data_IF_496523272688
#
_entry.id   IF_496523272688
#
_cell.length_a   1.000
_cell.length_b   1.000
_cell.length_c   1.000
_cell.angle_alpha   90.00
_cell.angle_beta   90.00
_cell.angle_gamma   90.00
#
_symmetry.space_group_name_H-M   'P 1'
#
loop_
_entity.id
_entity.type
_entity.pdbx_description
1 polymer ?
#
# COMPACT_ATOMS: atom_id res chain seq x y z
N UNK A 1 11.90 23.99 -23.31
CA UNK A 1 11.71 22.96 -21.77
C UNK A 1 12.57 22.98 -21.20
N UNK A 2 11.91 23.93 -20.20
CA UNK A 2 12.85 23.83 -18.81
C UNK A 2 12.25 22.63 -18.22
N UNK A 3 13.70 21.52 -17.66
CA UNK A 3 13.68 20.34 -17.07
C UNK A 3 13.73 20.92 -16.05
N UNK A 4 12.21 20.75 -14.72
CA UNK A 4 11.86 21.01 -13.66
C UNK A 4 13.23 20.07 -12.63
N UNK A 5 14.05 20.35 -12.08
CA UNK A 5 15.07 19.62 -11.50
C UNK A 5 14.26 19.43 -10.41
N UNK A 6 14.23 17.85 -10.36
CA UNK A 6 13.61 17.39 -8.93
C UNK A 6 14.83 17.16 -7.99
N UNK A 7 14.22 18.08 -6.69
CA UNK A 7 15.12 18.58 -5.87
C UNK A 7 16.09 17.02 -5.46
N UNK A 8 16.98 16.68 -5.35
CA UNK A 8 17.58 15.41 -4.88
C UNK A 8 17.21 15.17 -3.75
N UNK A 9 16.78 13.91 -3.56
CA UNK A 9 16.25 13.11 -2.67
C UNK A 9 17.10 12.88 -1.32
N UNK A 10 18.05 13.77 -0.83
CA UNK A 10 19.13 13.58 -0.01
C UNK A 10 18.76 14.90 1.07
N UNK A 11 18.11 14.88 1.70
CA UNK A 11 18.05 15.52 3.03
C UNK A 11 16.95 15.44 4.27
N UNK A 12 17.53 15.41 5.06
CA UNK A 12 17.33 14.58 6.67
C UNK A 12 15.46 14.60 6.49
N UNK A 13 15.07 15.23 5.54
CA UNK A 13 13.18 15.30 5.71
C UNK A 13 12.70 14.20 4.66
N UNK A 14 13.76 13.47 3.83
CA UNK A 14 12.67 12.33 2.78
C UNK A 14 13.02 10.82 3.97
N UNK A 15 14.19 10.86 4.45
CA UNK A 15 14.30 9.71 5.31
C UNK A 15 13.63 9.93 6.29
N UNK A 16 13.19 10.61 7.14
CA UNK A 16 11.98 10.67 8.00
C UNK A 16 10.59 10.49 7.78
N UNK A 17 10.12 11.17 6.36
CA UNK A 17 8.92 10.03 5.63
C UNK A 17 9.25 8.82 5.37
N UNK A 18 10.17 8.04 4.96
CA UNK A 18 10.17 7.23 4.13
C UNK A 18 10.34 5.94 5.72
N UNK A 19 11.21 6.32 6.83
CA UNK A 19 10.95 5.85 8.31
C UNK A 19 9.50 5.89 8.64
N UNK A 20 8.79 6.91 8.97
CA UNK A 20 7.53 7.10 9.11
C UNK A 20 6.40 6.28 8.68
N UNK A 21 6.77 5.72 6.60
CA UNK A 21 6.06 5.09 6.03
C UNK A 21 6.12 3.67 6.19
N UNK A 22 7.15 3.25 6.73
CA UNK A 22 7.75 2.11 7.01
C UNK A 22 7.23 1.89 8.80
N UNK A 23 7.58 2.90 9.56
CA UNK A 23 6.52 2.74 11.16
C UNK A 23 5.13 2.51 10.88
N UNK A 24 4.40 3.42 10.28
CA UNK A 24 3.39 2.67 9.92
C UNK A 24 2.61 1.34 9.03
N UNK A 25 3.34 1.10 8.28
CA UNK A 25 3.45 -0.39 7.62
C UNK A 25 3.34 -1.56 8.83
N UNK A 26 4.69 -1.09 9.63
CA UNK A 26 4.80 -2.04 10.99
C UNK A 26 3.51 -2.38 11.68
N UNK A 27 2.74 -0.98 12.18
CA UNK A 27 1.68 -0.82 13.09
C UNK A 27 0.59 -1.68 12.30
N UNK A 28 0.01 -1.28 10.85
CA UNK A 28 -0.76 -1.81 10.05
C UNK A 28 -0.48 -3.47 10.31
N UNK A 29 0.52 -3.82 9.55
CA UNK A 29 0.74 -5.37 9.94
C UNK A 29 0.30 -6.52 11.11
N UNK A 30 0.98 -5.34 12.62
CA UNK A 30 0.34 -5.73 13.92
C UNK A 30 -1.27 -5.81 14.00
N UNK A 31 -1.96 -4.90 13.14
CA UNK A 31 -3.51 -4.99 12.78
C UNK A 31 -3.78 -6.08 12.16
N UNK A 32 -3.15 -6.47 11.38
CA UNK A 32 -3.65 -7.37 10.89
C UNK A 32 -3.36 -9.03 11.00
N UNK A 33 -2.64 -9.00 11.84
CA UNK A 33 -2.15 -10.07 12.63
C UNK A 33 -3.09 -10.28 13.60
N UNK A 34 -3.61 -9.05 14.28
CA UNK A 34 -4.63 -9.29 15.28
C UNK A 34 -5.96 -9.66 14.61
N UNK A 35 -6.71 -8.77 13.47
CA UNK A 35 -7.59 -9.38 12.67
C UNK A 35 -7.72 -10.48 12.24
N UNK A 36 -6.26 -11.35 11.85
CA UNK A 36 -6.59 -12.80 11.46
C UNK A 36 -6.71 -13.77 12.52
N UNK A 37 -6.24 -13.29 13.91
CA UNK A 37 -6.60 -13.65 15.05
C UNK A 37 -7.87 -13.93 15.41
N UNK A 38 -8.10 -12.48 15.10
CA UNK A 38 -9.70 -12.16 15.76
C UNK A 38 -10.68 -13.35 14.77
N UNK A 39 -10.30 -13.17 13.57
CA UNK A 39 -11.37 -13.91 12.32
C UNK A 39 -11.24 -15.46 12.55
N UNK A 40 -10.40 -15.68 13.15
CA UNK A 40 -9.94 -16.89 13.50
C UNK A 40 -10.20 -17.70 14.48
N UNK A 41 -10.58 -17.10 15.50
CA UNK A 41 -11.32 -17.14 16.99
C UNK A 41 -12.50 -18.13 16.73
N UNK A 42 -13.34 -18.21 15.93
CA UNK A 42 -14.14 -19.15 16.26
C UNK A 42 -13.71 -20.61 15.75
N UNK A 43 -13.11 -20.73 14.46
CA UNK A 43 -12.52 -22.10 14.19
C UNK A 43 -11.68 -22.42 15.48
N UNK A 44 -11.10 -21.61 16.30
CA UNK A 44 -10.22 -22.26 17.19
C UNK A 44 -11.32 -22.34 18.42
N UNK A 45 -11.98 -21.84 18.84
CA UNK A 45 -13.09 -22.20 19.58
C UNK A 45 -14.16 -23.19 19.67
N UNK A 46 -14.61 -23.42 18.46
CA UNK A 46 -15.78 -24.22 18.02
C UNK A 46 -15.23 -25.89 17.77
N UNK A 47 -14.01 -25.92 17.15
CA UNK A 47 -13.24 -27.06 16.96
C UNK A 47 -13.63 -26.97 15.52
N UNK A 48 -14.41 -26.24 14.55
CA UNK A 48 -14.98 -26.35 13.19
C UNK A 48 -13.87 -25.35 12.46
N UNK A 49 -12.61 -26.39 11.55
CA UNK A 49 -11.36 -25.27 10.57
C UNK A 49 -12.04 -24.03 9.87
N UNK A 50 -13.31 -24.47 9.39
CA UNK A 50 -13.87 -23.07 8.57
C UNK A 50 -14.55 -22.45 9.00
N UNK A 51 -14.91 -21.80 10.52
CA UNK A 51 -15.64 -21.08 10.46
C UNK A 51 -14.89 -19.79 11.20
N UNK A 52 -15.26 -18.79 10.49
CA UNK A 52 -14.49 -16.98 10.73
C UNK A 52 -15.71 -16.33 10.88
N UNK A 53 -15.17 -15.37 11.48
CA UNK A 53 -16.00 -14.09 12.00
C UNK A 53 -15.81 -13.23 10.87
N UNK A 54 -17.05 -11.85 10.60
CA UNK A 54 -16.74 -11.19 10.17
C UNK A 54 -16.74 -9.94 10.71
N UNK A 55 -16.70 -10.08 12.14
CA UNK A 55 -16.69 -9.06 13.46
C UNK A 55 -14.85 -8.15 12.90
N UNK A 56 -14.07 -8.78 12.67
CA UNK A 56 -12.69 -7.95 12.20
C UNK A 56 -13.31 -6.74 10.89
N UNK A 57 -13.32 -7.56 9.98
CA UNK A 57 -14.08 -6.16 9.04
C UNK A 57 -14.87 -5.09 9.38
N UNK A 58 -16.17 -5.44 10.29
CA UNK A 58 -16.88 -4.38 10.29
C UNK A 58 -16.34 -3.27 11.66
N UNK A 59 -15.26 -3.90 12.53
CA UNK A 59 -14.62 -2.85 13.58
C UNK A 59 -14.09 -2.24 12.93
N UNK A 60 -12.67 -3.04 12.23
CA UNK A 60 -11.65 -2.66 11.35
C UNK A 60 -12.01 -1.30 10.57
N UNK A 61 -13.25 -1.92 9.60
CA UNK A 61 -13.88 -0.74 8.54
C UNK A 61 -14.34 0.57 9.33
N UNK A 62 -15.51 0.06 9.76
CA UNK A 62 -15.84 1.45 11.25
C UNK A 62 -15.07 2.42 12.09
N UNK A 63 -13.80 1.50 12.53
CA UNK A 63 -12.37 2.59 12.95
C UNK A 63 -11.85 2.96 12.06
N UNK A 64 -10.97 2.93 11.07
CA UNK A 64 -10.96 3.23 10.05
C UNK A 64 -11.82 4.68 9.64
N UNK A 65 -13.15 4.78 9.22
CA UNK A 65 -13.98 6.05 8.81
C UNK A 65 -13.78 6.44 10.20
N UNK A 66 -14.10 6.19 11.53
CA UNK A 66 -14.17 6.88 12.77
C UNK A 66 -12.54 7.85 12.45
N UNK A 67 -11.45 7.38 12.63
CA UNK A 67 -10.04 7.54 12.97
C UNK A 67 -9.97 8.85 11.68
N UNK A 68 -10.28 8.70 10.67
CA UNK A 68 -10.28 9.82 9.06
C UNK A 68 -11.29 10.54 9.73
N UNK A 69 -12.33 10.68 10.36
CA UNK A 69 -13.29 11.75 10.53
C UNK A 69 -12.90 12.79 11.74
N UNK A 70 -12.40 11.91 12.73
CA UNK A 70 -11.66 12.57 14.19
C UNK A 70 -10.17 13.02 14.12
N UNK A 71 -9.40 12.57 12.53
CA UNK A 71 -8.18 13.08 12.73
C UNK A 71 -8.60 14.77 11.78
N UNK A 72 -9.30 15.06 11.69
CA UNK A 72 -9.96 15.93 10.87
C UNK A 72 -10.21 16.95 11.65
N UNK A 73 -10.61 17.06 13.21
CA UNK A 73 -11.28 17.95 14.20
C UNK A 73 -10.28 17.78 15.32
N UNK A 74 -9.66 17.30 15.33
CA UNK A 74 -8.58 16.31 16.68
C UNK A 74 -7.02 17.65 16.92
N UNK A 75 -7.08 17.77 17.97
CA UNK A 75 -4.95 18.64 17.84
C UNK A 75 -4.16 17.47 17.90
N UNK A 76 -4.30 16.76 18.31
CA UNK A 76 -3.38 15.36 17.86
C UNK A 76 -3.47 14.09 16.74
N UNK A 77 -3.01 15.30 16.07
CA UNK A 77 -2.78 13.89 14.31
C UNK A 77 -2.34 12.47 14.60
N UNK A 78 -1.15 12.50 15.18
CA UNK A 78 -0.04 11.38 15.06
C UNK A 78 -0.83 10.00 15.52
N UNK A 79 -1.55 10.25 16.69
CA UNK A 79 -2.51 9.13 17.33
C UNK A 79 -3.94 8.79 16.03
N UNK A 80 -3.91 9.75 15.81
CA UNK A 80 -5.82 9.04 14.45
C UNK A 80 -4.68 8.54 13.51
N UNK A 81 -3.37 8.93 12.82
CA UNK A 81 -2.71 8.42 11.92
C UNK A 81 -2.24 7.18 12.12
N UNK A 82 -1.99 6.85 13.65
CA UNK A 82 -1.85 5.26 13.91
C UNK A 82 -3.00 4.37 13.77
N UNK A 83 -4.34 5.13 14.37
CA UNK A 83 -4.99 4.41 14.76
C UNK A 83 -5.69 4.12 12.84
N UNK A 84 -5.84 4.70 12.20
CA UNK A 84 -6.14 4.31 10.99
C UNK A 84 -5.43 3.15 10.44
N UNK A 85 -3.72 3.11 10.54
CA UNK A 85 -3.14 2.08 10.05
C UNK A 85 -3.63 0.70 11.06
N UNK A 86 -3.65 0.73 12.57
CA UNK A 86 -3.85 -0.48 13.18
C UNK A 86 -5.15 -0.82 12.65
N UNK A 87 -6.31 0.32 12.11
CA UNK A 87 -7.57 -0.40 12.21
C UNK A 87 -7.63 -0.81 10.71
N UNK A 88 -6.94 -0.11 9.59
CA UNK A 88 -7.16 -0.60 8.44
C UNK A 88 -6.25 -2.16 8.31
N UNK A 89 -5.31 -2.23 9.09
CA UNK A 89 -4.49 -3.73 9.66
C UNK A 89 -6.07 -4.32 10.02
N UNK A 90 -6.59 -4.54 11.18
CA UNK A 90 -7.55 -5.13 11.24
C UNK A 90 -8.87 -5.24 10.44
N UNK A 91 -9.23 -4.31 9.68
CA UNK A 91 -9.98 -4.73 8.63
C UNK A 91 -9.42 -5.81 7.44
N UNK A 92 -8.05 -5.74 6.96
CA UNK A 92 -7.36 -6.17 6.32
C UNK A 92 -7.51 -7.70 6.12
N UNK A 93 -7.04 -7.74 7.92
CA UNK A 93 -6.28 -9.25 8.41
C UNK A 93 -7.74 -10.14 8.01
N UNK A 94 -8.88 -9.69 8.75
CA UNK A 94 -9.61 -10.27 8.61
C UNK A 94 -10.84 -10.84 6.93
N UNK A 95 -10.62 -9.71 6.11
CA UNK A 95 -9.98 -9.82 4.27
C UNK A 95 -9.56 -11.08 4.09
N UNK A 96 -8.40 -10.88 4.61
CA UNK A 96 -7.08 -11.79 4.33
C UNK A 96 -7.81 -13.62 4.43
N UNK A 97 -8.14 -13.65 5.99
CA UNK A 97 -8.97 -14.75 6.78
C UNK A 97 -9.79 -15.42 5.88
N UNK A 98 -10.97 -14.42 5.11
CA UNK A 98 -12.60 -15.11 4.71
C UNK A 98 -12.16 -15.59 3.39
N UNK A 99 -11.19 -14.52 2.63
CA UNK A 99 -10.81 -14.82 1.36
C UNK A 99 -9.94 -16.17 1.18
N UNK A 100 -9.13 -16.19 1.84
CA UNK A 100 -7.92 -17.32 2.40
C UNK A 100 -9.13 -18.93 2.58
N UNK A 101 -10.21 -19.06 3.29
CA UNK A 101 -11.20 -20.01 2.95
C UNK A 101 -11.64 -20.20 1.84
N UNK A 102 -11.98 -18.93 1.09
CA UNK A 102 -12.93 -19.57 -0.31
C UNK A 102 -11.71 -19.96 -1.28
N UNK A 103 -10.86 -19.16 -1.00
CA UNK A 103 -9.50 -18.84 -2.25
C UNK A 103 -8.42 -19.49 -1.90
N UNK A 104 -8.01 -20.65 -1.26
CA UNK A 104 -6.91 -20.46 -0.31
C UNK A 104 -5.62 -20.30 -1.29
N UNK A 105 -4.43 -19.90 -1.35
CA UNK A 105 -3.17 -18.84 -1.52
C UNK A 105 -3.77 -17.58 -2.33
N UNK A 106 -5.02 -17.27 -2.35
CA UNK A 106 -4.96 -15.36 -2.87
C UNK A 106 -4.63 -14.69 -2.22
N UNK A 107 -4.70 -14.89 -1.02
CA UNK A 107 -3.52 -13.55 0.01
C UNK A 107 -2.22 -13.24 -0.33
N UNK A 108 -1.70 -14.60 -0.37
CA UNK A 108 0.12 -14.37 -1.06
C UNK A 108 0.25 -13.92 -1.76
N UNK A 109 -0.78 -14.33 -3.17
CA UNK A 109 -0.67 -13.68 -4.57
C UNK A 109 -0.85 -12.00 -4.01
N UNK A 110 -2.19 -11.67 -3.85
CA UNK A 110 -2.24 -10.06 -3.65
C UNK A 110 -1.29 -9.24 -2.89
N UNK A 111 -0.82 -10.39 -1.80
CA UNK A 111 0.59 -9.56 -1.06
C UNK A 111 1.63 -9.24 -1.69
N UNK A 112 1.96 -10.25 -2.47
CA UNK A 112 3.22 -10.05 -3.65
C UNK A 112 2.55 -8.93 -4.15
N UNK A 113 1.11 -9.12 -5.37
CA UNK A 113 0.82 -7.77 -5.75
C UNK A 113 1.50 -6.51 -5.52
N UNK A 114 1.05 -6.72 -4.43
CA UNK A 114 0.82 -5.00 -3.45
C UNK A 114 2.47 -4.45 -3.27
N UNK A 115 3.34 -5.95 -2.55
CA UNK A 115 4.52 -5.04 -2.17
C UNK A 115 5.50 -5.14 -4.03
N UNK A 116 5.33 -5.81 -4.94
CA UNK A 116 6.14 -5.67 -5.89
C UNK A 116 6.24 -4.15 -6.26
N UNK A 117 5.11 -3.32 -6.98
CA UNK A 117 5.01 -2.03 -7.13
C UNK A 117 5.83 -1.29 -6.11
N UNK A 118 5.85 -1.60 -4.52
CA UNK A 118 6.91 -0.62 -3.61
C UNK A 118 8.37 -0.71 -4.11
N UNK A 119 8.55 -2.30 -3.78
CA UNK A 119 9.84 -2.69 -4.49
C UNK A 119 10.40 -2.27 -5.48
N UNK A 120 9.44 -2.29 -6.60
CA UNK A 120 10.13 -1.56 -8.06
C UNK A 120 10.36 -0.34 -8.09
N UNK A 121 9.19 0.66 -7.15
CA UNK A 121 9.36 1.97 -7.30
C UNK A 121 10.89 2.57 -6.27
N UNK A 122 11.22 1.63 -5.34
CA UNK A 122 12.42 1.71 -4.96
C UNK A 122 13.52 1.88 -5.45
N UNK A 123 13.40 0.60 -6.04
CA UNK A 123 14.26 0.48 -7.06
C UNK A 123 14.96 1.16 -8.14
N UNK A 124 13.63 0.97 -8.92
CA UNK A 124 13.76 2.28 -10.04
C UNK A 124 14.24 4.00 -9.86
N UNK A 125 13.59 4.30 -8.76
CA UNK A 125 13.96 5.32 -8.17
C UNK A 125 15.07 5.82 -7.85
N UNK A 126 16.23 4.64 -7.50
CA UNK A 126 17.38 4.49 -7.13
C UNK A 126 18.24 5.12 -8.64
N UNK A 127 17.86 4.63 -9.50
CA UNK A 127 18.68 4.73 -10.85
C UNK A 127 18.22 6.39 -11.06
N UNK A 128 19.59 7.10 -11.26
CA UNK A 128 19.16 8.80 -11.66
C UNK A 128 19.14 9.06 -13.02
N UNK A 129 18.95 8.21 -14.26
CA UNK A 129 18.42 8.09 -15.26
C UNK A 129 16.57 8.20 -15.34
N UNK A 130 16.15 7.59 -14.72
CA UNK A 130 14.79 6.68 -14.53
C UNK A 130 14.23 8.34 -13.62
N UNK A 131 14.39 8.50 -12.30
CA UNK A 131 14.39 9.97 -11.07
C UNK A 131 14.38 10.98 -12.04
N UNK A 132 15.27 11.31 -12.65
CA UNK A 132 15.22 12.51 -13.35
C UNK A 132 14.92 12.63 -14.76
N UNK A 133 14.14 11.44 -15.43
CA UNK A 133 13.59 11.42 -16.26
C UNK A 133 11.75 11.90 -16.45
N UNK A 134 11.03 11.68 -17.35
CA UNK A 134 9.80 12.39 -17.51
C UNK A 134 8.67 11.56 -16.83
N UNK A 135 7.29 12.03 -16.18
CA UNK A 135 6.47 11.35 -15.46
C UNK A 135 6.41 9.76 -16.21
N UNK A 136 6.06 10.14 -17.63
CA UNK A 136 5.63 9.04 -18.55
C UNK A 136 7.05 7.67 -18.05
N UNK A 137 7.77 8.27 -18.45
CA UNK A 137 9.70 7.60 -17.96
C UNK A 137 9.19 6.35 -16.86
N UNK A 138 9.01 7.35 -16.05
CA UNK A 138 9.41 6.30 -14.38
C UNK A 138 7.53 6.15 -14.48
N UNK A 139 6.60 6.43 -15.05
CA UNK A 139 5.97 5.46 -14.77
C UNK A 139 5.73 4.37 -15.16
N UNK A 140 6.25 4.20 -16.78
CA UNK A 140 6.71 2.97 -17.38
C UNK A 140 7.37 1.95 -17.07
N UNK A 141 8.81 2.70 -16.20
CA UNK A 141 9.67 1.89 -15.97
C UNK A 141 9.66 0.83 -14.46
N UNK A 142 8.50 2.01 -13.88
CA UNK A 142 8.11 1.40 -12.44
C UNK A 142 7.03 -0.01 -12.42
N UNK A 143 5.93 0.38 -13.71
CA UNK A 143 5.04 -0.55 -13.93
C UNK A 143 5.56 -2.16 -14.29
N UNK A 144 6.80 -1.29 -15.51
CA UNK A 144 6.91 -2.78 -16.07
C UNK A 144 8.53 -4.04 -15.12
N UNK A 145 9.04 -2.69 -14.42
CA UNK A 145 9.94 -3.63 -13.10
C UNK A 145 8.65 -3.83 -12.36
N UNK A 146 7.90 -3.69 -11.93
CA UNK A 146 6.84 -3.92 -10.64
C UNK A 146 6.25 -5.34 -11.23
N UNK A 147 6.04 -5.83 -12.65
CA UNK A 147 5.19 -7.04 -13.40
C UNK A 147 6.11 -7.65 -13.51
N UNK A 148 7.37 -7.73 -13.74
CA UNK A 148 8.65 -8.42 -13.79
C UNK A 148 8.70 -8.85 -12.61
N UNK A 149 9.10 -8.07 -11.71
CA UNK A 149 9.20 -8.66 -10.04
C UNK A 149 8.24 -10.46 -9.83
N UNK A 150 6.48 -9.04 -10.06
CA UNK A 150 5.43 -10.02 -9.77
C UNK A 150 5.35 -11.64 -10.62
N UNK A 151 5.64 -11.18 -11.66
CA UNK A 151 5.76 -12.31 -12.83
C UNK A 151 7.65 -13.50 -12.14
N UNK A 152 8.29 -12.96 -11.52
CA UNK A 152 9.63 -13.63 -10.91
C UNK A 152 8.55 -14.74 -9.73
N UNK A 153 8.29 -14.14 -9.00
CA UNK A 153 7.84 -14.65 -7.66
C UNK A 153 6.69 -15.75 -7.96
N UNK A 154 5.68 -15.36 -9.36
CA UNK A 154 5.02 -16.90 -9.84
C UNK A 154 5.90 -17.78 -10.38
N UNK A 155 6.80 -17.67 -10.99
CA UNK A 155 7.74 -18.67 -11.70
C UNK A 155 8.85 -19.01 -10.55
N UNK A 156 9.20 -18.12 -9.87
CA UNK A 156 10.15 -19.00 -8.61
C UNK A 156 8.90 -19.25 -7.65
N UNK A 157 7.89 -19.57 -6.80
CA UNK A 157 6.86 -20.49 -6.83
C UNK A 157 6.19 -21.72 -7.60
N UNK A 158 5.96 -21.34 -8.37
CA UNK A 158 5.52 -21.99 -8.88
C UNK A 158 6.03 -23.67 -9.18
N UNK A 159 7.58 -24.12 -8.99
CA UNK A 159 8.07 -24.97 -8.72
C UNK A 159 8.37 -25.36 -7.65
N UNK A 160 8.25 -24.76 -6.41
CA UNK A 160 8.62 -25.09 -5.01
C UNK A 160 7.37 -26.21 -4.25
N UNK A 161 8.29 -27.33 -4.03
CA UNK A 161 7.22 -28.41 -3.33
C UNK A 161 6.56 -28.47 -2.58
N UNK A 162 7.11 -27.12 -1.53
CA UNK A 162 6.06 -26.79 -0.44
C UNK A 162 5.20 -25.95 0.20
N UNK A 163 4.61 -25.87 -1.75
CA UNK A 163 3.29 -25.26 -1.54
C UNK A 163 2.18 -26.33 -2.04
N UNK A 164 0.85 -26.14 -0.69
CA UNK A 164 0.16 -27.34 -0.91
C UNK A 164 -0.32 -27.36 -2.85
N UNK A 165 -0.66 -28.36 -3.17
CA UNK A 165 -1.45 -28.93 -4.35
C UNK A 165 -2.81 -28.50 -4.56
N UNK A 166 -3.76 -27.15 -5.40
CA UNK A 166 -4.90 -26.52 -5.62
C UNK A 166 -4.81 -25.53 -4.76
N UNK A 167 -3.54 -25.06 -4.69
CA UNK A 167 -3.71 -23.42 -4.12
C UNK A 167 -3.35 -22.76 -5.27
N UNK A 168 -4.07 -21.10 -5.09
CA UNK A 168 -3.69 -20.02 -6.61
C UNK A 168 -2.43 -20.07 -7.12
N UNK A 169 -1.31 -20.64 -6.62
CA UNK A 169 -0.22 -20.71 -7.32
C UNK A 169 0.09 -22.65 -7.77
N UNK A 170 0.59 -22.19 -8.64
CA UNK A 170 1.43 -23.43 -9.37
C UNK A 170 0.42 -23.77 -10.23
N UNK A 171 0.50 -25.33 -10.99
CA UNK A 171 0.19 -25.96 -12.43
C UNK A 171 -2.02 -25.86 -12.10
N UNK A 172 -1.65 -26.26 -10.50
CA UNK A 172 -2.91 -26.90 -9.71
C UNK A 172 -4.23 -25.62 -10.08
N UNK A 173 -3.65 -24.23 -10.28
CA UNK A 173 -4.01 -22.88 -9.90
C UNK A 173 -5.88 -22.96 -10.53
N UNK A 174 -6.78 -22.60 -10.11
CA UNK A 174 -8.13 -22.29 -10.69
C UNK A 174 -7.82 -21.93 -11.99
N UNK A 175 -8.67 -22.08 -13.61
CA UNK A 175 -8.05 -21.15 -14.64
C UNK A 175 -9.22 -20.42 -15.09
N UNK A 176 -9.17 -19.03 -15.70
CA UNK A 176 -10.18 -18.22 -16.53
C UNK A 176 -9.25 -18.12 -17.77
N UNK A 177 -10.02 -18.82 -18.71
CA UNK A 177 -8.85 -18.43 -20.04
C UNK A 177 -8.13 -18.86 -20.36
N UNK A 178 -7.48 -20.35 -19.54
CA UNK A 178 -6.46 -21.20 -19.32
C UNK A 178 -5.21 -20.06 -18.52
N UNK A 179 -5.75 -18.97 -17.89
CA UNK A 179 -4.91 -18.20 -17.04
C UNK A 179 -5.18 -18.84 -15.49
N UNK A 180 -3.95 -18.83 -14.60
CA UNK A 180 -4.38 -18.81 -13.12
C UNK A 180 -5.41 -17.75 -13.13
N UNK A 181 -6.33 -17.99 -12.04
CA UNK A 181 -7.67 -16.90 -11.90
C UNK A 181 -6.78 -15.83 -10.94
N UNK A 182 -5.93 -16.13 -10.25
CA UNK A 182 -5.25 -15.38 -9.67
C UNK A 182 -3.78 -14.48 -10.41
N UNK A 183 -3.47 -14.97 -11.23
CA UNK A 183 -2.83 -13.80 -12.07
C UNK A 183 -3.75 -12.96 -12.69
N UNK A 184 -4.32 -13.49 -13.66
CA UNK A 184 -5.58 -12.37 -13.67
C UNK A 184 -6.23 -11.21 -13.05
N UNK A 185 -6.65 -11.47 -11.63
CA UNK A 185 -6.96 -10.50 -10.79
C UNK A 185 -5.66 -9.61 -10.53
N UNK A 186 -4.47 -10.05 -10.27
CA UNK A 186 -3.50 -9.32 -9.85
C UNK A 186 -2.56 -8.80 -11.20
N UNK A 187 -2.39 -8.51 -12.12
CA UNK A 187 -2.60 -7.69 -13.10
C UNK A 187 -3.06 -6.29 -13.20
N UNK A 188 -4.09 -6.24 -12.96
CA UNK A 188 -4.80 -4.60 -13.09
C UNK A 188 -4.40 -4.01 -11.49
N UNK A 189 -3.92 -4.97 -10.38
CA UNK A 189 -3.44 -4.20 -9.11
C UNK A 189 -2.46 -3.87 -9.47
N UNK A 190 -1.68 -4.52 -9.87
CA UNK A 190 0.33 -4.33 -10.03
C UNK A 190 0.10 -3.14 -10.87
N UNK A 191 -0.34 -2.69 -12.16
CA UNK A 191 -0.57 -1.56 -13.14
C UNK A 191 -1.21 -0.28 -12.31
N UNK A 192 -2.23 -1.06 -11.40
CA UNK A 192 -3.03 0.34 -10.46
C UNK A 192 -2.33 0.81 -9.04
N UNK A 193 -1.64 -0.29 -8.78
CA UNK A 193 -0.95 0.30 -7.76
C UNK A 193 0.50 1.12 -8.14
N UNK A 194 0.94 0.72 -9.08
CA UNK A 194 2.36 1.03 -9.99
C UNK A 194 2.13 2.65 -10.38
N UNK A 195 0.62 2.91 -11.13
CA UNK A 195 0.54 4.15 -11.59
C UNK A 195 0.31 5.14 -10.29
N UNK A 196 -0.52 4.79 -9.13
CA UNK A 196 -1.16 5.12 -7.80
C UNK A 196 0.43 5.61 -7.09
N UNK A 197 1.27 4.80 -6.59
CA UNK A 197 2.20 4.92 -6.45
C UNK A 197 3.21 6.18 -6.79
N UNK A 198 3.49 5.88 -7.86
CA UNK A 198 4.15 6.76 -9.04
C UNK A 198 3.80 8.19 -8.83
N UNK A 199 2.34 8.57 -9.08
CA UNK A 199 1.48 10.25 -8.66
C UNK A 199 1.42 10.24 -7.28
N UNK A 200 1.75 9.63 -6.07
CA UNK A 200 1.73 9.80 -4.67
C UNK A 200 3.39 10.18 -4.13
N UNK A 201 4.34 9.52 -5.13
CA UNK A 201 5.67 9.22 -4.63
C UNK A 201 6.21 10.69 -5.29
N UNK A 202 5.92 11.26 -6.71
CA UNK A 202 5.74 12.85 -6.97
C UNK A 202 5.50 14.00 -5.96
N UNK A 203 3.85 13.52 -5.57
CA UNK A 203 3.25 14.44 -4.75
C UNK A 203 3.35 14.54 -3.14
N UNK A 204 4.47 14.19 -2.77
CA UNK A 204 4.69 13.86 -1.18
C UNK A 204 6.18 13.91 -0.98
N UNK A 205 7.14 13.71 -2.11
CA UNK A 205 8.41 13.92 -1.99
C UNK A 205 9.01 15.08 -2.38
N UNK A 206 8.36 15.68 -3.41
CA UNK A 206 9.09 16.54 -4.03
C UNK A 206 8.40 17.87 -3.27
N UNK A 207 7.60 18.13 -2.67
CA UNK A 207 7.00 18.84 -1.48
C UNK A 207 7.95 18.89 -0.49
N UNK A 208 7.92 17.77 0.06
CA UNK A 208 8.76 17.19 1.38
C UNK A 208 10.54 17.51 1.66
N UNK A 209 10.17 17.63 0.10
CA UNK A 209 12.25 18.01 0.45
C UNK A 209 12.16 19.68 0.72
N UNK A 210 10.92 20.30 0.18
CA UNK A 210 10.77 21.72 0.22
C UNK A 210 10.66 22.22 1.67
N UNK A 211 9.73 21.90 2.48
CA UNK A 211 9.44 22.35 3.94
C UNK A 211 9.27 20.80 4.98
N UNK A 212 10.80 21.49 6.22
CA UNK A 212 10.67 20.54 7.03
C UNK A 212 10.12 20.18 8.30
N UNK A 213 8.80 20.95 8.25
CA UNK A 213 7.89 20.54 9.37
C UNK A 213 7.88 18.85 9.97
N UNK A 214 7.76 18.28 10.83
CA UNK A 214 7.53 17.08 11.28
C UNK A 214 6.39 16.96 11.34
N UNK A 215 4.87 17.08 11.61
CA UNK A 215 3.73 17.20 11.24
C UNK A 215 3.31 16.70 9.82
N UNK A 216 4.19 17.31 8.80
CA UNK A 216 4.01 16.88 7.80
C UNK A 216 4.67 15.63 7.02
N UNK A 217 5.25 15.50 8.05
CA UNK A 217 6.29 14.09 7.44
C UNK A 217 5.18 12.78 7.93
N UNK A 218 4.57 12.12 8.86
CA UNK A 218 3.63 11.52 9.17
C UNK A 218 2.44 11.26 8.12
N UNK A 219 1.79 12.89 8.09
CA UNK A 219 0.83 12.97 7.05
C UNK A 219 1.13 12.31 5.48
N UNK A 220 2.62 12.89 4.92
CA UNK A 220 3.17 12.32 3.64
C UNK A 220 3.05 10.96 3.33
N UNK A 221 3.51 10.10 4.82
CA UNK A 221 3.97 9.14 4.84
C UNK A 221 2.66 8.11 5.31
N UNK A 222 1.79 9.03 5.65
CA UNK A 222 0.15 7.74 6.07
C UNK A 222 -0.62 7.37 4.06
N UNK A 223 -0.36 8.52 3.36
CA UNK A 223 -0.40 9.27 2.10
C UNK A 223 0.33 7.70 1.49
N UNK A 224 1.58 7.67 1.31
CA UNK A 224 2.54 6.62 1.00
C UNK A 224 1.35 5.55 1.13
N UNK A 225 1.44 4.83 2.26
CA UNK A 225 0.70 3.58 3.09
C UNK A 225 -0.46 3.37 2.49
N UNK A 226 -1.37 4.49 2.46
CA UNK A 226 -2.62 3.95 1.81
C UNK A 226 -2.57 3.93 0.26
N UNK A 227 -1.33 4.56 -0.35
CA UNK A 227 -1.25 4.02 -1.42
C UNK A 227 -0.70 2.60 -2.22
N UNK A 228 0.03 2.05 -1.06
CA UNK A 228 0.65 0.84 -1.12
C UNK A 228 -0.81 -0.25 -1.12
N UNK A 229 -1.44 0.16 -0.07
CA UNK A 229 -2.26 -0.98 0.34
C UNK A 229 -3.79 -0.65 -0.37
N UNK A 230 -4.01 0.28 -0.22
CA UNK A 230 -5.56 0.84 -0.90
C UNK A 230 -5.53 1.99 -1.89
N UNK A 231 -5.34 1.81 -3.47
CA UNK A 231 -5.31 2.76 -4.09
C UNK A 231 -5.91 3.60 -4.25
N UNK A 232 -5.24 4.67 -3.55
CA UNK A 232 -6.30 5.85 -3.04
C UNK A 232 -6.36 6.90 -4.03
N UNK A 233 -7.25 7.43 -4.17
CA UNK A 233 -7.59 9.01 -4.56
C UNK A 233 -7.84 9.58 -3.77
N UNK A 234 -7.88 10.12 -2.31
CA UNK A 234 -7.76 10.79 -1.19
C UNK A 234 -6.02 11.30 -1.05
N UNK A 235 -5.76 11.81 -2.10
CA UNK A 235 -4.42 12.89 -1.50
C UNK A 235 -5.28 14.05 -1.72
N UNK A 236 -5.87 14.81 -0.57
CA UNK A 236 -6.55 16.24 -0.36
C UNK A 236 -5.28 16.90 -1.10
N UNK A 237 -5.60 17.68 -2.36
CA UNK A 237 -4.95 19.07 -2.66
C UNK A 237 -4.82 19.96 -1.93
N UNK A 238 -3.43 20.26 -0.87
CA UNK A 238 -3.51 21.35 -0.47
C UNK A 238 -2.98 22.30 -1.59
N UNK A 239 -4.61 23.34 -1.65
CA UNK A 239 -4.87 24.54 -2.14
C UNK A 239 -3.46 25.35 -1.02
N UNK A 240 -2.08 25.41 -1.90
CA UNK A 240 -1.55 26.74 -1.77
C UNK A 240 -2.56 27.66 -1.80
N UNK A 241 -2.85 27.98 -0.58
CA UNK A 241 -3.67 29.87 -0.35
C UNK A 241 -2.77 30.67 -0.95
N UNK A 242 -3.57 31.18 -1.64
CA UNK A 242 -3.13 32.89 -2.43
C UNK A 242 -1.61 33.25 -1.78
N UNK A 243 -1.20 34.03 -2.45
CA UNK A 243 -0.24 35.12 -1.87
C UNK A 243 -1.20 36.02 -1.54
N UNK A 244 -0.80 36.46 -0.50
CA UNK A 244 -1.50 38.11 0.15
C UNK A 244 -0.54 38.49 -0.42
N UNK A 245 -1.21 39.41 -1.52
CA UNK A 245 -0.58 40.82 -1.88
C UNK A 245 -1.03 42.02 -0.92
N UNK A 246 0.12 42.48 0.13
CA UNK A 246 -0.37 43.39 0.99
C UNK A 246 -0.14 44.67 -0.41
N UNK A 247 -1.39 44.88 -0.51
CA UNK A 247 -2.02 46.68 -0.95
C UNK A 247 -1.27 47.43 -0.40
N UNK A 248 -0.32 48.36 -0.30
CA UNK A 248 0.36 49.17 0.49
C UNK A 248 -0.42 50.89 -0.13
N UNK A 249 -1.79 50.83 0.58
CA UNK A 249 -2.03 52.34 0.93
C UNK A 249 -0.84 53.25 1.90
#
# INVERSE_FOLDING_TARGET
MTGIAVPVMRGPSATRVLWAALALLVVLHLGALAGIGWAAMPAVTAGEPREVTFAPWILGGAGVVAAVWLMRRAPHRLVWILAVAAFEGVFLGGLATYFEGLFPGVVMQVAFAILSPAAAALAMMAIPRIRNGGRAVRMVAIAGASYLLFALHNVALSGMPFLPEGTSWGQAAPKVASLPLGVVITIPVVLLTSYALTVTLEQVLCPAAREPAPRRAWQSALGIMLTIIGCSAIVPRVRTTRSLTFDNG
#
